data_IF_005836717862
#
_entry.id   IF_005836717862
#
_cell.length_a   1.000
_cell.length_b   1.000
_cell.length_c   1.000
_cell.angle_alpha   90.00
_cell.angle_beta   90.00
_cell.angle_gamma   90.00
#
_symmetry.space_group_name_H-M   'P 1'
#
loop_
_entity.id
_entity.type
_entity.pdbx_description
1 polymer ?
#
# COMPACT_ATOMS: atom_id res chain seq x y z
N UNK A 1 5.92 -3.15 2.82
CA UNK A 1 6.88 -2.48 3.69
C UNK A 1 5.65 -2.96 4.66
N UNK A 2 5.16 -1.74 5.97
CA UNK A 2 3.94 -2.22 6.86
C UNK A 2 3.35 -0.79 6.96
N UNK A 3 2.94 0.31 6.90
CA UNK A 3 2.55 1.37 7.20
C UNK A 3 2.73 2.16 5.90
N UNK A 4 1.82 2.55 5.09
CA UNK A 4 2.09 3.73 4.01
C UNK A 4 3.01 3.58 3.05
N UNK A 5 3.73 2.67 2.63
CA UNK A 5 4.81 2.52 2.42
C UNK A 5 5.10 2.79 0.76
N UNK A 6 3.59 2.62 0.04
CA UNK A 6 3.60 3.55 -1.29
C UNK A 6 3.04 4.86 -1.09
N UNK A 7 3.76 5.74 -0.80
CA UNK A 7 2.76 7.39 -0.24
C UNK A 7 3.63 8.03 -1.36
N UNK A 8 3.03 9.03 -1.09
CA UNK A 8 3.17 10.60 -2.50
C UNK A 8 2.01 11.51 -3.36
N UNK A 9 2.85 12.16 -3.48
CA UNK A 9 1.64 13.05 -4.55
C UNK A 9 2.42 13.43 -5.92
N UNK A 10 1.79 12.02 -7.24
CA UNK A 10 2.95 12.04 -8.24
C UNK A 10 1.92 11.29 -9.17
N UNK A 11 2.43 11.39 -10.15
CA UNK A 11 1.83 10.09 -11.40
C UNK A 11 2.66 9.15 -11.32
N UNK A 12 2.61 7.79 -10.97
CA UNK A 12 3.18 7.17 -10.77
C UNK A 12 2.40 5.61 -11.66
N UNK A 13 3.06 4.97 -11.92
CA UNK A 13 2.86 3.64 -12.43
C UNK A 13 3.53 2.39 -11.72
N UNK A 14 3.56 1.25 -11.00
CA UNK A 14 4.33 0.48 -10.79
C UNK A 14 3.75 -1.20 -11.08
N UNK A 15 4.75 -1.53 -12.19
CA UNK A 15 4.57 -2.75 -12.66
C UNK A 15 5.26 -4.06 -12.91
N UNK A 16 4.18 -5.20 -12.92
CA UNK A 16 4.97 -6.21 -13.44
C UNK A 16 5.92 -6.98 -11.83
N UNK A 17 5.30 -5.94 -10.20
CA UNK A 17 6.16 -5.83 -9.58
C UNK A 17 5.55 -7.31 -8.50
N UNK A 18 6.42 -7.97 -7.10
CA UNK A 18 6.17 -7.92 -6.06
C UNK A 18 6.31 -7.11 -5.19
N UNK A 19 4.96 -7.11 -4.37
CA UNK A 19 4.59 -5.62 -3.42
C UNK A 19 4.25 -6.92 -1.84
N UNK A 20 5.48 -7.11 -1.28
CA UNK A 20 5.22 -7.70 -0.18
C UNK A 20 4.44 -6.66 1.31
N UNK A 21 3.61 -6.92 1.71
CA UNK A 21 3.72 -6.49 3.27
C UNK A 21 4.12 -7.39 4.47
N UNK A 22 5.13 -6.57 4.83
CA UNK A 22 5.87 -7.15 6.49
C UNK A 22 5.20 -7.35 6.99
N UNK A 23 5.37 -7.66 8.58
CA UNK A 23 4.55 -7.66 9.77
C UNK A 23 4.93 -6.36 10.42
N UNK A 24 4.47 -5.87 10.49
CA UNK A 24 4.64 -5.06 11.80
C UNK A 24 4.56 -5.15 13.06
N UNK A 25 4.21 -3.49 13.68
CA UNK A 25 4.02 -4.18 15.46
C UNK A 25 2.54 -4.72 15.30
N UNK A 26 2.82 -4.95 16.55
CA UNK A 26 0.85 -5.91 17.44
C UNK A 26 -0.18 -5.14 17.27
N UNK A 27 -1.08 -5.25 16.35
CA UNK A 27 -2.67 -3.94 16.58
C UNK A 27 -2.05 -3.31 14.91
N UNK A 28 -1.12 -3.17 14.61
CA UNK A 28 -0.90 -2.48 13.57
C UNK A 28 -1.42 -2.49 12.20
N UNK A 29 -2.30 -1.54 12.06
CA UNK A 29 -2.55 -1.69 10.67
C UNK A 29 -1.91 -1.49 9.25
N UNK A 30 -1.88 -2.35 8.21
CA UNK A 30 -0.68 -1.84 7.07
C UNK A 30 -1.80 -1.48 5.99
N UNK A 31 -0.54 -0.75 5.39
CA UNK A 31 -1.57 0.34 4.44
C UNK A 31 -0.05 -0.32 2.65
N UNK A 32 -0.93 -0.30 2.09
CA UNK A 32 0.70 -0.76 0.77
C UNK A 32 0.15 1.01 0.03
N UNK A 33 -0.83 1.91 -0.33
CA UNK A 33 -0.74 3.14 -0.87
C UNK A 33 -1.55 4.00 0.05
N UNK A 34 -0.64 5.39 -0.40
CA UNK A 34 -1.08 6.55 0.55
C UNK A 34 -1.07 7.69 -0.27
N UNK A 35 -2.54 8.04 -1.07
CA UNK A 35 -2.41 9.05 -2.34
C UNK A 35 -2.48 10.19 -1.97
N UNK A 36 -1.41 11.50 -1.70
CA UNK A 36 -1.66 12.57 -1.62
C UNK A 36 -2.90 13.65 -1.91
N UNK A 37 -3.39 13.11 -3.11
CA UNK A 37 -3.76 13.70 -4.44
C UNK A 37 -5.29 14.67 -3.41
N UNK A 38 -4.91 15.44 -2.73
CA UNK A 38 -6.00 16.84 -1.93
C UNK A 38 -6.76 17.42 -3.45
N UNK A 39 -6.52 17.80 -4.82
CA UNK A 39 -6.94 18.45 -5.75
C UNK A 39 -8.21 17.40 -6.72
N UNK A 40 -7.96 15.72 -6.23
CA UNK A 40 -8.86 15.10 -6.72
C UNK A 40 -8.88 15.05 -8.56
N UNK A 41 -9.88 15.01 -9.58
CA UNK A 41 -9.75 14.60 -10.87
C UNK A 41 -8.76 16.18 -11.02
N UNK A 42 -8.81 17.29 -10.75
CA UNK A 42 -8.41 18.51 -11.11
C UNK A 42 -6.92 17.92 -11.46
N UNK A 43 -6.27 17.34 -11.11
CA UNK A 43 -4.48 17.32 -11.44
C UNK A 43 -5.04 15.46 -11.84
N UNK A 44 -4.12 15.63 -12.72
CA UNK A 44 -3.56 14.44 -13.50
C UNK A 44 -2.74 13.18 -12.47
N UNK A 45 -2.46 13.34 -11.31
CA UNK A 45 -1.85 12.54 -10.35
C UNK A 45 -2.85 10.98 -9.73
N UNK A 46 -1.68 10.61 -9.26
CA UNK A 46 -2.12 8.82 -8.94
C UNK A 46 -1.06 7.55 -8.86
N UNK A 47 -1.60 6.57 -8.26
CA UNK A 47 -0.84 5.69 -7.82
C UNK A 47 -1.47 4.58 -8.58
N UNK A 48 -0.99 4.20 -9.91
CA UNK A 48 -1.45 2.47 -10.90
C UNK A 48 -0.87 1.67 -10.05
N UNK A 49 -1.08 0.61 -9.68
CA UNK A 49 -0.20 -1.14 -9.87
C UNK A 49 -0.92 -1.77 -10.29
N UNK A 50 -0.15 -2.16 -11.48
CA UNK A 50 -0.27 -2.71 -12.78
C UNK A 50 0.45 -4.18 -13.15
N UNK A 51 -0.26 -5.52 -13.03
CA UNK A 51 0.26 -6.78 -12.97
C UNK A 51 0.81 -7.09 -12.06
N UNK A 52 0.63 -6.30 -11.22
CA UNK A 52 2.15 -6.37 -9.55
C UNK A 52 0.54 -7.69 -8.48
N UNK A 53 1.84 -8.74 -7.68
CA UNK A 53 1.28 -9.75 -6.60
C UNK A 53 1.59 -8.91 -5.48
N UNK A 54 0.54 -8.23 -5.01
CA UNK A 54 0.43 -8.17 -3.45
C UNK A 54 0.48 -8.97 -2.59
N UNK A 55 1.51 -9.62 -1.72
CA UNK A 55 1.39 -10.70 -0.81
C UNK A 55 1.57 -10.40 0.34
N UNK A 56 1.66 -11.13 1.75
CA UNK A 56 2.31 -11.37 2.73
C UNK A 56 3.30 -11.78 2.88
N UNK A 57 4.41 -11.21 3.24
CA UNK A 57 5.60 -11.81 3.66
C UNK A 57 5.58 -12.93 4.46
N UNK A 58 6.53 -13.61 5.00
CA UNK A 58 6.71 -14.72 5.71
C UNK A 58 6.33 -14.40 6.73
N UNK A 59 6.89 -13.89 7.66
CA UNK A 59 7.29 -13.21 8.92
C UNK A 59 5.30 -12.98 9.19
N UNK A 60 4.98 -12.17 8.48
CA UNK A 60 3.15 -11.88 8.58
C UNK A 60 2.32 -13.02 7.87
N UNK A 61 2.79 -13.86 7.09
CA UNK A 61 1.89 -14.89 6.65
C UNK A 61 1.10 -15.79 7.76
N UNK A 62 1.81 -15.89 8.99
CA UNK A 62 1.36 -16.60 10.27
C UNK A 62 0.35 -15.87 11.04
N UNK A 63 0.34 -14.08 10.97
CA UNK A 63 -0.70 -13.78 11.68
C UNK A 63 -1.42 -13.43 10.62
N UNK A 64 -1.35 -13.39 9.42
CA UNK A 64 -2.16 -12.99 8.59
C UNK A 64 -3.96 -12.59 8.48
N UNK A 65 -4.35 -13.55 10.06
CA UNK A 65 -5.65 -13.43 9.80
C UNK A 65 -5.76 -12.36 10.97
N UNK A 66 -5.48 -11.96 11.87
CA UNK A 66 -5.62 -10.90 12.93
C UNK A 66 -4.80 -9.96 12.62
N UNK A 67 -3.69 -9.98 11.93
CA UNK A 67 -3.07 -8.84 10.90
C UNK A 67 -4.24 -7.81 9.87
N UNK A 68 -4.53 -6.76 10.12
CA UNK A 68 -5.55 -5.95 9.32
C UNK A 68 -4.60 -5.35 8.13
N UNK A 69 -4.69 -5.92 6.55
CA UNK A 69 -3.88 -5.47 5.70
C UNK A 69 -4.55 -5.10 4.80
N UNK A 70 -4.63 -3.37 4.26
CA UNK A 70 -5.73 -2.86 3.47
C UNK A 70 -4.37 -2.14 2.05
N UNK A 71 -4.95 -2.08 0.86
CA UNK A 71 -4.80 -1.75 -0.31
C UNK A 71 -4.72 -0.20 -0.15
N UNK A 72 -5.04 0.86 0.73
CA UNK A 72 -4.47 1.64 0.94
C UNK A 72 -5.51 2.87 1.87
N UNK A 73 -4.95 3.88 2.10
CA UNK A 73 -5.88 4.82 2.55
C UNK A 73 -5.77 6.27 2.07
N UNK A 74 -6.38 7.26 2.60
CA UNK A 74 -6.25 9.20 2.17
C UNK A 74 -5.03 9.45 2.76
N UNK A 75 -4.07 9.68 2.34
CA UNK A 75 -3.16 10.35 3.23
C UNK A 75 -3.80 12.02 3.41
N UNK A 76 -4.42 12.65 2.71
CA UNK A 76 -5.17 14.05 2.60
C UNK A 76 -6.80 13.86 2.18
#
# INVERSE_FOLDING_TARGET
>A
GTVEFIFGKSATVIQNSLILIRKGSEGQAHYVTADGNEKGAAVKIGIVLQNCRIMADKDLEADKLTSKSYLGRPWK
#
